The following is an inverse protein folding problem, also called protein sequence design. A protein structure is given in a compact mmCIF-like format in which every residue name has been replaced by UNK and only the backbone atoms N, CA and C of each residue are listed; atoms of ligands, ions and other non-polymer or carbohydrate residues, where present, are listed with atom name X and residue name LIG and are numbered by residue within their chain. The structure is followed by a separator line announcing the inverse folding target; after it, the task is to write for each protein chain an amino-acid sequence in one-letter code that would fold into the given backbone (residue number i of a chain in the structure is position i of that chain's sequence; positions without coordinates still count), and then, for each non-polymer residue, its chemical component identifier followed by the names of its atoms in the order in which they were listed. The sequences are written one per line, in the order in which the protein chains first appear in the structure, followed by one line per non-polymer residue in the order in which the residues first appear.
data_IF_472690308002
#
_entry.id   IF_472690308002
#
_cell.length_a   1.000
_cell.length_b   1.000
_cell.length_c   1.000
_cell.angle_alpha   90.00
_cell.angle_beta   90.00
_cell.angle_gamma   90.00
#
_symmetry.space_group_name_H-M   'P 1'
#
loop_
_entity.id
_entity.type
_entity.pdbx_description
1 polymer ?
#
# COMPACT_ATOMS: atom_id res chain seq x y z
N UNK A 1 -23.60 -28.69 -25.12
CA UNK A 1 -23.25 -28.53 -24.23
C UNK A 1 -22.31 -29.44 -23.61
N UNK A 2 -22.88 -30.46 -23.20
CA UNK A 2 -22.54 -32.13 -22.35
C UNK A 2 -21.28 -32.19 -23.08
N UNK A 3 -20.39 -32.06 -23.91
CA UNK A 3 -18.97 -32.81 -25.11
C UNK A 3 -18.24 -31.67 -24.56
N UNK A 4 -18.12 -30.25 -24.48
CA UNK A 4 -17.14 -29.28 -23.94
C UNK A 4 -16.90 -29.43 -22.26
N UNK A 5 -18.08 -29.68 -21.49
CA UNK A 5 -18.50 -29.88 -20.10
C UNK A 5 -17.65 -31.23 -19.60
N UNK A 6 -17.59 -32.38 -20.51
CA UNK A 6 -16.95 -33.69 -20.08
C UNK A 6 -15.20 -33.59 -20.70
N UNK A 7 -14.99 -32.75 -21.70
CA UNK A 7 -13.62 -32.11 -21.86
C UNK A 7 -13.00 -31.49 -21.12
N UNK A 8 -14.15 -30.26 -20.28
CA UNK A 8 -13.41 -29.49 -19.23
C UNK A 8 -13.20 -30.64 -18.14
N UNK A 9 -13.67 -31.33 -17.78
CA UNK A 9 -13.73 -32.26 -16.35
C UNK A 9 -12.20 -33.07 -16.84
N UNK A 10 -12.11 -33.93 -18.21
CA UNK A 10 -11.37 -34.62 -18.06
C UNK A 10 -9.79 -33.80 -17.97
N UNK A 11 -9.63 -32.48 -18.42
CA UNK A 11 -8.20 -31.43 -18.64
C UNK A 11 -8.40 -30.94 -17.02
N UNK A 12 -9.26 -30.85 -16.06
CA UNK A 12 -9.11 -30.55 -14.94
C UNK A 12 -8.25 -31.63 -14.20
N UNK A 13 -8.79 -33.24 -14.19
CA UNK A 13 -8.30 -34.19 -13.88
C UNK A 13 -6.97 -34.10 -13.84
N UNK A 14 -6.66 -34.11 -15.47
CA UNK A 14 -5.22 -34.24 -15.60
C UNK A 14 -4.33 -32.87 -15.32
N UNK A 15 -4.83 -31.84 -15.25
CA UNK A 15 -4.06 -30.79 -14.37
C UNK A 15 -3.72 -31.10 -12.88
N UNK A 16 -4.63 -31.13 -12.34
CA UNK A 16 -4.54 -31.67 -10.86
C UNK A 16 -3.62 -32.86 -10.56
N UNK A 17 -3.70 -33.50 -11.27
CA UNK A 17 -3.07 -34.86 -11.29
C UNK A 17 -1.26 -35.07 -11.53
N UNK A 18 -0.97 -33.85 -12.19
CA UNK A 18 0.38 -33.86 -12.68
C UNK A 18 1.17 -33.39 -11.84
N UNK A 19 2.33 -33.83 -11.49
CA UNK A 19 3.06 -33.89 -10.17
C UNK A 19 3.85 -31.95 -10.20
N UNK A 20 3.63 -31.40 -11.55
CA UNK A 20 4.43 -29.78 -11.18
C UNK A 20 3.45 -29.11 -10.73
N UNK A 21 1.90 -29.46 -10.68
CA UNK A 21 1.06 -28.98 -10.18
C UNK A 21 0.84 -29.10 -8.52
N UNK A 22 1.64 -30.19 -8.49
CA UNK A 22 1.25 -30.62 -6.65
C UNK A 22 2.54 -29.62 -6.39
N UNK A 23 3.65 -29.98 -6.69
CA UNK A 23 5.03 -28.71 -6.43
C UNK A 23 4.37 -27.71 -6.58
N UNK A 24 3.72 -26.98 -7.59
CA UNK A 24 3.84 -25.70 -7.53
C UNK A 24 2.86 -25.57 -6.09
N UNK A 25 1.88 -26.22 -5.77
CA UNK A 25 1.17 -25.49 -4.45
C UNK A 25 2.21 -25.84 -3.52
N UNK A 26 3.03 -26.69 -3.40
CA UNK A 26 3.84 -26.47 -2.16
C UNK A 26 4.53 -25.63 -2.26
N UNK A 27 5.11 -25.34 -3.31
CA UNK A 27 6.34 -23.56 -3.16
C UNK A 27 5.65 -22.57 -2.88
N UNK A 28 4.16 -22.27 -3.37
CA UNK A 28 2.96 -21.40 -3.34
C UNK A 28 2.94 -21.36 -0.94
N UNK A 29 3.00 -22.48 -0.82
CA UNK A 29 2.95 -22.62 0.83
C UNK A 29 3.80 -22.14 1.58
N UNK A 30 4.87 -22.57 0.90
CA UNK A 30 6.30 -22.00 1.18
C UNK A 30 6.95 -20.43 1.39
N UNK A 31 6.05 -20.00 -0.06
CA UNK A 31 5.74 -18.50 -0.11
C UNK A 31 5.34 -17.76 1.18
N UNK A 32 4.13 -18.65 1.54
CA UNK A 32 3.38 -17.74 2.46
C UNK A 32 3.34 -18.20 4.03
N UNK A 33 4.31 -19.04 3.86
CA UNK A 33 5.50 -19.64 5.62
C UNK A 33 6.66 -18.45 5.38
N UNK A 34 6.96 -18.02 3.97
CA UNK A 34 8.28 -17.18 4.20
C UNK A 34 7.59 -15.70 4.31
N UNK A 35 6.71 -15.18 4.42
CA UNK A 35 5.87 -13.99 4.34
C UNK A 35 5.07 -13.92 5.64
N UNK A 36 4.96 -15.04 6.12
CA UNK A 36 4.48 -15.21 7.69
C UNK A 36 6.11 -15.05 8.77
N UNK A 37 6.90 -15.76 8.29
CA UNK A 37 8.02 -15.71 8.92
C UNK A 37 8.75 -14.03 8.72
N UNK A 38 8.84 -13.39 7.88
CA UNK A 38 9.16 -11.98 7.61
C UNK A 38 8.84 -11.31 8.37
N UNK A 39 7.21 -11.49 8.19
CA UNK A 39 6.45 -10.00 9.05
C UNK A 39 6.50 -10.40 10.98
N UNK A 40 6.65 -11.77 11.42
CA UNK A 40 7.48 -12.35 12.70
C UNK A 40 8.36 -11.70 13.09
N UNK A 41 9.10 -11.52 12.35
CA UNK A 41 11.17 -11.44 12.32
C UNK A 41 10.43 -9.40 12.53
N UNK A 42 9.96 -8.83 11.82
CA UNK A 42 9.83 -7.63 11.93
C UNK A 42 9.21 -6.92 12.65
N UNK A 43 8.01 -7.80 13.71
CA UNK A 43 7.14 -7.76 14.97
C UNK A 43 8.25 -7.68 15.87
N UNK A 44 8.96 -9.12 15.76
CA UNK A 44 10.29 -9.35 17.10
C UNK A 44 11.12 -8.22 17.15
N UNK A 45 11.78 -7.23 15.67
CA UNK A 45 12.45 -6.10 15.92
C UNK A 45 12.02 -5.04 16.24
N UNK A 46 10.46 -4.94 16.06
CA UNK A 46 10.28 -3.64 16.56
C UNK A 46 9.80 -3.78 18.30
N UNK A 47 9.97 -4.80 18.51
CA UNK A 47 9.22 -5.39 20.56
C UNK A 47 10.39 -5.14 21.02
N UNK A 48 11.73 -5.41 20.36
CA UNK A 48 12.94 -5.31 20.83
C UNK A 48 13.36 -3.84 20.50
N UNK A 49 13.28 -2.78 19.92
CA UNK A 49 13.60 -1.58 19.59
C UNK A 49 12.35 -0.93 20.82
N UNK A 50 11.35 -1.31 21.32
CA UNK A 50 10.83 -0.13 21.83
C UNK A 50 11.06 -0.59 23.52
N UNK A 51 11.59 -1.53 24.15
CA UNK A 51 12.36 -2.12 25.02
C UNK A 51 13.31 -0.83 25.62
N UNK A 52 13.89 -0.16 24.25
CA UNK A 52 14.74 0.84 24.43
C UNK A 52 14.32 1.97 24.93
N UNK A 53 13.09 2.19 25.45
CA UNK A 53 12.76 3.84 25.89
C UNK A 53 12.79 4.30 27.24
N UNK A 54 12.69 3.39 27.99
CA UNK A 54 13.53 3.42 29.46
C UNK A 54 14.93 4.31 29.26
N UNK A 55 15.86 4.12 28.55
CA UNK A 55 17.10 4.24 28.49
C UNK A 55 17.08 5.43 27.57
N UNK A 56 15.88 5.81 26.86
CA UNK A 56 16.06 7.14 26.24
C UNK A 56 15.64 7.89 27.17
N UNK A 57 14.52 8.27 28.25
CA UNK A 57 13.94 8.71 28.90
C UNK A 57 15.40 9.13 30.49
N UNK A 58 15.82 8.46 30.67
CA UNK A 58 17.09 8.58 31.22
C UNK A 58 18.12 9.18 30.84
N UNK A 59 18.63 8.97 29.70
CA UNK A 59 19.52 9.78 28.72
C UNK A 59 18.42 11.04 28.31
N UNK A 60 18.11 11.51 28.29
CA UNK A 60 17.24 12.64 28.13
C UNK A 60 17.30 14.05 29.41
N UNK A 61 16.75 13.23 30.24
CA UNK A 61 17.16 13.64 31.68
C UNK A 61 18.38 14.10 31.92
N UNK A 62 19.12 12.97 31.84
CA UNK A 62 20.83 13.88 31.64
C UNK A 62 21.58 14.09 30.65
N UNK A 63 20.93 14.47 29.54
CA UNK A 63 21.09 15.52 28.57
C UNK A 63 20.65 16.73 28.79
N UNK A 64 19.71 16.81 29.37
CA UNK A 64 19.05 17.84 29.70
C UNK A 64 19.82 18.70 30.95
N UNK A 65 20.12 17.96 31.98
CA UNK A 65 20.87 18.60 33.08
C UNK A 65 22.54 19.23 32.41
N UNK A 66 23.27 18.41 31.81
CA UNK A 66 23.97 18.84 31.10
C UNK A 66 23.96 19.98 30.02
N UNK A 67 23.11 20.36 29.57
CA UNK A 67 22.97 21.62 29.12
C UNK A 67 22.60 22.79 30.21
N UNK A 68 21.13 22.34 31.05
CA UNK A 68 21.60 23.18 32.21
C UNK A 68 22.88 23.76 33.15
N UNK A 69 24.15 22.97 33.33
CA UNK A 69 25.24 22.96 33.31
C UNK A 69 25.85 24.41 32.55
N UNK A 70 26.01 23.70 31.36
CA UNK A 70 26.72 24.49 30.14
C UNK A 70 25.85 26.17 30.20
N UNK A 71 24.55 26.35 30.07
CA UNK A 71 24.09 27.36 29.82
C UNK A 71 24.54 28.47 31.41
N UNK A 72 24.31 27.60 32.32
CA UNK A 72 24.83 28.09 33.96
C UNK A 72 26.40 28.39 33.65
N UNK A 73 27.25 27.97 33.44
CA UNK A 73 28.56 28.48 32.87
C UNK A 73 28.45 29.80 31.98
N UNK A 74 28.00 29.36 30.87
CA UNK A 74 28.11 30.98 30.11
C UNK A 74 27.21 32.13 30.31
N UNK A 75 26.16 32.31 31.50
CA UNK A 75 25.66 33.08 32.55
C UNK A 75 26.45 33.78 33.03
N UNK A 76 28.01 33.28 34.02
CA UNK A 76 29.07 34.15 34.38
C UNK A 76 30.17 34.53 33.29
N UNK A 77 29.47 34.72 32.04
CA UNK A 77 30.45 35.64 30.80
C UNK A 77 29.93 37.10 31.17
N UNK A 78 30.75 37.96 31.76
CA UNK A 78 30.91 39.15 31.88
C UNK A 78 30.48 40.29 30.75
N UNK A 79 30.96 39.68 29.43
CA UNK A 79 30.86 40.35 28.29
C UNK A 79 29.59 39.70 27.71
N UNK A 80 28.26 39.58 27.98
CA UNK A 80 27.07 39.11 27.42
C UNK A 80 26.30 40.49 27.88
N UNK A 81 25.53 40.92 26.98
CA UNK A 81 24.39 41.79 27.27
C UNK A 81 22.69 41.28 27.96
N UNK A 82 22.49 42.39 28.56
CA UNK A 82 21.36 41.93 29.05
C UNK A 82 20.16 41.13 28.81
N UNK A 83 20.13 41.02 27.24
CA UNK A 83 18.71 40.77 26.63
C UNK A 83 19.54 39.19 26.35
N UNK A 84 20.78 38.74 26.33
CA UNK A 84 21.27 37.70 26.11
C UNK A 84 21.46 36.58 27.32
N UNK A 85 21.24 37.42 28.58
CA UNK A 85 21.10 36.53 29.84
C UNK A 85 19.64 36.57 30.11
N UNK A 86 19.06 37.00 29.90
CA UNK A 86 17.41 37.13 30.05
C UNK A 86 17.19 36.05 29.16
N UNK A 87 17.78 35.70 28.17
CA UNK A 87 17.38 34.47 26.77
C UNK A 87 17.70 33.47 27.70
N UNK A 88 19.20 33.59 27.94
CA UNK A 88 19.67 32.21 28.41
C UNK A 88 19.08 31.48 29.72
N UNK A 89 18.52 32.77 30.84
CA UNK A 89 17.86 32.39 31.69
C UNK A 89 16.20 31.88 31.27
N UNK A 90 15.60 32.03 30.69
CA UNK A 90 14.84 31.70 29.83
C UNK A 90 14.79 29.98 29.59
N UNK A 91 16.20 30.21 29.03
CA UNK A 91 16.13 28.54 28.50
C UNK A 91 16.11 27.30 29.37
N UNK A 92 17.75 28.05 30.62
CA UNK A 92 17.56 27.12 31.94
C UNK A 92 16.26 26.63 32.37
N UNK A 93 15.20 27.87 32.55
CA UNK A 93 13.97 27.44 32.97
C UNK A 93 13.06 26.78 32.32
N UNK A 94 12.97 25.92 30.46
CA UNK A 94 12.62 25.40 29.87
C UNK A 94 12.95 24.37 30.68
N UNK A 95 14.30 23.97 30.44
CA UNK A 95 14.76 22.47 30.59
C UNK A 95 14.84 22.16 32.32
N UNK A 96 14.42 22.84 33.14
CA UNK A 96 14.07 22.71 34.58
C UNK A 96 12.36 22.32 34.33
N UNK A 97 11.62 22.80 33.74
CA UNK A 97 10.48 22.53 33.38
C UNK A 97 10.01 21.39 32.90
N UNK A 98 10.91 20.92 32.07
CA UNK A 98 11.07 20.06 31.09
C UNK A 98 11.34 18.58 32.38
N UNK A 99 12.14 18.64 33.19
CA UNK A 99 12.94 17.69 33.97
C UNK A 99 11.82 17.83 35.12
N UNK A 100 11.25 18.47 35.62
CA UNK A 100 9.92 18.74 36.71
C UNK A 100 8.90 17.74 36.27
N UNK A 101 8.50 18.28 35.24
CA UNK A 101 7.02 17.49 34.80
C UNK A 101 7.48 16.48 33.66
N UNK A 102 8.61 15.96 33.45
CA UNK A 102 9.33 14.65 32.78
C UNK A 102 8.35 14.42 31.35
N UNK A 103 9.12 15.86 30.41
CA UNK A 103 8.85 16.43 29.28
C UNK A 103 9.54 16.16 28.52
N UNK A 104 9.67 14.68 28.10
CA UNK A 104 10.90 14.32 27.32
C UNK A 104 10.64 13.95 25.61
N UNK A 105 9.51 14.08 25.45
CA UNK A 105 9.11 13.84 23.63
C UNK A 105 7.59 13.92 23.56
N UNK A 106 7.04 13.86 22.47
CA UNK A 106 6.02 13.89 21.74
C UNK A 106 4.60 14.98 22.50
N UNK A 107 4.79 15.24 23.53
CA UNK A 107 3.81 16.05 24.67
C UNK A 107 3.72 17.05 23.94
N UNK A 108 2.41 17.82 23.67
CA UNK A 108 2.00 18.94 23.19
C UNK A 108 2.64 20.33 24.25
N UNK A 109 3.03 19.47 25.35
CA UNK A 109 3.88 20.22 26.16
C UNK A 109 5.29 21.10 25.71
N UNK A 110 5.90 19.40 25.24
CA UNK A 110 7.06 19.86 24.58
C UNK A 110 7.17 20.57 23.28
N UNK A 111 5.59 20.55 22.31
CA UNK A 111 5.78 21.58 21.53
C UNK A 111 5.76 22.76 21.89
N UNK A 112 4.85 23.49 22.68
CA UNK A 112 4.58 24.38 23.73
C UNK A 112 6.18 25.08 24.04
N UNK A 113 6.51 24.21 24.26
CA UNK A 113 8.21 24.62 25.00
C UNK A 113 9.13 24.52 23.85
N UNK A 114 9.01 24.18 22.77
CA UNK A 114 9.61 24.47 21.30
C UNK A 114 9.68 25.54 20.80
N UNK A 115 8.82 26.78 21.02
CA UNK A 115 8.68 27.90 20.51
C UNK A 115 9.78 28.67 21.01
N UNK A 116 10.11 29.34 19.95
CA UNK A 116 11.36 30.19 20.32
C UNK A 116 10.91 31.41 21.07
N UNK A 117 9.58 31.83 20.99
CA UNK A 117 9.05 33.22 21.22
C UNK A 117 7.76 33.06 22.52
N UNK A 118 8.06 31.65 23.52
CA UNK A 118 7.03 31.26 24.08
C UNK A 118 6.93 32.42 25.24
N UNK A 119 5.18 32.86 25.29
CA UNK A 119 5.68 33.59 26.80
C UNK A 119 5.24 32.88 27.80
N UNK A 120 5.65 34.35 28.67
CA UNK A 120 5.35 33.64 30.41
C UNK A 120 3.83 33.04 30.07
N UNK A 121 2.95 33.28 29.35
CA UNK A 121 1.69 32.28 29.68
C UNK A 121 1.36 31.17 29.44
N UNK A 122 2.19 30.69 28.39
CA UNK A 122 2.53 29.65 27.56
C UNK A 122 3.17 28.90 28.94
N UNK A 123 4.03 29.32 29.36
CA UNK A 123 5.09 28.94 30.44
C UNK A 123 3.80 28.66 31.68
N UNK A 124 3.20 29.16 32.38
CA UNK A 124 2.09 28.83 33.17
C UNK A 124 0.91 27.73 33.06
N UNK A 125 0.66 27.81 31.38
CA UNK A 125 -0.01 26.64 31.03
C UNK A 125 0.53 25.24 30.97
N UNK A 126 1.76 25.42 30.38
CA UNK A 126 2.80 23.78 30.74
C UNK A 126 2.83 23.53 32.22
N UNK A 127 3.12 24.40 33.07
CA UNK A 127 3.33 24.23 34.41
C UNK A 127 2.12 24.22 35.14
N UNK A 128 0.94 24.16 34.77
CA UNK A 128 -0.29 23.72 35.60
C UNK A 128 -1.11 22.96 34.30
N UNK A 129 0.07 21.85 33.40
CA UNK A 129 -0.73 20.92 32.70
C UNK A 129 -2.23 21.37 31.94
N UNK A 130 -2.10 22.29 31.45
CA UNK A 130 -3.64 22.86 30.93
C UNK A 130 -3.64 22.92 29.20
N UNK A 131 -4.03 21.98 29.19
CA UNK A 131 -4.30 21.52 27.43
C UNK A 131 -5.20 22.23 26.52
N UNK A 132 -6.29 22.41 27.32
CA UNK A 132 -7.20 23.16 27.03
C UNK A 132 -7.33 24.67 26.73
N UNK A 133 -6.60 25.32 27.91
CA UNK A 133 -5.93 26.82 27.32
C UNK A 133 -4.61 26.78 26.99
N UNK A 134 -3.54 25.87 26.40
CA UNK A 134 -3.32 25.97 25.63
C UNK A 134 -3.67 25.97 23.78
N UNK A 135 -4.31 25.06 23.70
CA UNK A 135 -5.17 24.76 22.33
C UNK A 135 -6.22 25.92 22.08
N UNK A 136 -7.11 26.70 22.99
CA UNK A 136 -7.72 28.03 23.04
C UNK A 136 -6.52 28.27 22.70
N UNK A 137 -5.22 28.96 23.15
CA UNK A 137 -4.32 30.16 22.96
C UNK A 137 -3.79 29.56 21.59
N UNK A 138 -3.55 28.67 21.21
CA UNK A 138 -3.58 28.35 19.62
C UNK A 138 -4.28 29.12 18.27
N UNK A 139 -5.89 28.75 19.16
CA UNK A 139 -6.62 29.17 18.35
C UNK A 139 -7.02 30.69 18.34
N UNK A 140 -6.56 31.79 19.31
CA UNK A 140 -6.62 32.71 19.55
C UNK A 140 -5.23 33.34 18.68
N UNK A 141 -4.06 32.89 18.78
CA UNK A 141 -2.67 33.15 17.59
C UNK A 141 -3.47 32.67 16.32
N UNK A 142 -3.90 32.41 15.65
CA UNK A 142 -4.26 31.54 14.49
C UNK A 142 -5.27 32.69 13.98
N UNK A 143 -5.97 33.14 15.09
CA UNK A 143 -7.21 34.13 14.36
C UNK A 143 -6.24 35.53 13.83
N UNK A 144 -5.17 35.85 15.62
CA UNK A 144 -4.27 37.39 14.63
C UNK A 144 -3.95 36.90 13.59
N UNK A 145 -3.21 35.72 13.09
CA UNK A 145 -2.70 35.68 11.92
C UNK A 145 -3.12 36.35 10.92
N UNK A 146 -4.80 35.56 10.58
CA UNK A 146 -5.47 36.35 10.09
C UNK A 146 -5.58 37.45 9.84
N UNK A 147 -5.84 37.58 11.12
CA UNK A 147 -6.49 39.58 10.95
C UNK A 147 -5.06 40.52 10.71
N UNK A 148 -3.79 39.99 11.06
CA UNK A 148 -2.59 40.71 10.27
C UNK A 148 -2.14 39.97 9.21
N UNK A 149 -3.19 39.40 8.54
CA UNK A 149 -3.10 38.66 6.49
C UNK A 149 -1.95 38.43 6.75
N UNK A 150 -1.12 37.39 7.63
CA UNK A 150 0.06 36.63 7.57
C UNK A 150 -0.42 35.37 6.86
N UNK A 151 -1.76 35.09 6.85
CA UNK A 151 -2.27 33.49 5.83
C UNK A 151 -3.76 33.80 5.39
N UNK A 152 -3.38 32.85 4.57
CA UNK A 152 -5.16 32.91 4.20
C UNK A 152 -6.58 32.99 4.76
N UNK A 153 -7.52 33.40 4.17
CA UNK A 153 -8.91 32.17 4.82
C UNK A 153 -9.00 30.89 4.73
N UNK A 154 -8.69 30.30 3.81
CA UNK A 154 -8.65 28.96 3.19
C UNK A 154 -7.58 28.60 4.40
N UNK A 155 -6.00 28.99 4.63
CA UNK A 155 -5.22 28.27 5.19
C UNK A 155 -5.74 28.28 6.97
N UNK A 156 -6.40 29.45 7.55
CA UNK A 156 -7.23 29.74 8.21
C UNK A 156 -8.38 28.47 9.11
N UNK A 157 -9.11 28.03 7.97
CA UNK A 157 -10.26 27.05 7.81
C UNK A 157 -9.56 25.71 8.11
N UNK A 158 -8.67 25.71 7.54
CA UNK A 158 -7.78 24.18 7.82
C UNK A 158 -7.32 23.90 8.92
N UNK A 159 -6.68 24.73 9.14
CA UNK A 159 -5.34 24.91 10.45
C UNK A 159 -7.01 24.79 12.13
N UNK A 160 -7.55 25.44 11.60
CA UNK A 160 -8.99 25.85 12.24
C UNK A 160 -9.06 24.08 13.17
N UNK A 161 -10.10 23.53 11.82
CA UNK A 161 -10.28 22.02 11.98
C UNK A 161 -9.07 20.93 12.61
N UNK A 162 -7.92 21.32 12.34
CA UNK A 162 -7.19 20.51 12.79
C UNK A 162 -6.73 20.58 14.00
N UNK A 163 -7.00 21.98 14.79
CA UNK A 163 -6.72 22.48 16.45
C UNK A 163 -8.31 21.87 16.86
N UNK A 164 -9.59 21.82 16.47
CA UNK A 164 -10.26 21.30 16.75
C UNK A 164 -10.11 19.93 16.81
N UNK A 165 -9.64 19.32 16.23
CA UNK A 165 -9.53 17.52 16.07
C UNK A 165 -8.86 17.83 16.84
N UNK A 166 -7.58 18.03 17.68
CA UNK A 166 -6.52 18.28 18.81
C UNK A 166 -7.15 18.52 20.26
N UNK A 167 -7.96 19.35 19.91
CA UNK A 167 -8.92 19.47 21.16
C UNK A 167 -10.10 18.66 21.89
N UNK A 168 -10.59 18.25 20.66
CA UNK A 168 -11.49 17.48 20.79
C UNK A 168 -11.65 15.93 20.97
N UNK A 169 -10.40 15.10 20.60
CA UNK A 169 -10.10 14.10 21.16
C UNK A 169 -8.47 13.85 21.75
N UNK A 170 -8.03 15.06 22.17
CA UNK A 170 -6.90 15.05 23.36
C UNK A 170 -5.81 14.47 22.57
N UNK A 171 -5.71 15.32 21.31
CA UNK A 171 -4.46 14.40 20.96
C UNK A 171 -2.94 15.06 21.36
N UNK A 172 -2.36 14.29 21.45
CA UNK A 172 -0.80 14.54 22.09
C UNK A 172 -1.29 15.66 23.59
N UNK A 173 -2.47 14.93 24.77
CA UNK A 173 -2.67 15.62 25.81
C UNK A 173 -2.15 14.58 26.74
N UNK A 174 -2.51 13.26 26.48
CA UNK A 174 -1.79 12.21 27.87
C UNK A 174 -1.12 11.40 27.37
N UNK A 175 -0.12 11.34 28.09
CA UNK A 175 1.07 9.97 28.75
C UNK A 175 2.88 10.52 28.33
N UNK A 176 3.40 10.73 28.95
CA UNK A 176 4.69 10.70 28.75
C UNK A 176 5.47 9.59 28.84
N UNK A 177 4.37 8.58 28.90
CA UNK A 177 4.89 7.62 28.36
C UNK A 177 4.36 6.62 26.99
N UNK A 178 3.94 7.37 26.40
CA UNK A 178 3.76 6.96 24.87
C UNK A 178 4.41 7.40 24.19
N UNK A 179 5.31 7.08 23.67
CA UNK A 179 6.41 7.96 22.62
C UNK A 179 6.32 7.99 21.28
N UNK A 180 4.69 7.82 20.83
CA UNK A 180 4.42 7.89 19.72
C UNK A 180 2.52 7.59 19.63
N UNK A 181 1.82 9.07 19.90
CA UNK A 181 0.38 9.05 19.51
C UNK A 181 0.16 9.42 17.53
N UNK A 182 -0.09 8.02 17.38
CA UNK A 182 -0.22 7.91 15.68
C UNK A 182 -1.52 8.97 15.16
N UNK A 183 -2.17 9.82 16.37
CA UNK A 183 -3.06 10.26 15.36
C UNK A 183 -2.33 12.05 15.29
N UNK A 184 -1.02 12.00 16.23
CA UNK A 184 -0.37 13.76 15.82
C UNK A 184 0.43 13.78 14.31
N UNK A 185 1.10 12.11 14.25
CA UNK A 185 0.96 12.09 12.88
C UNK A 185 0.50 11.90 11.90
N UNK A 186 -0.84 11.53 12.00
CA UNK A 186 -2.34 11.57 11.06
C UNK A 186 -2.34 13.12 10.71
N UNK A 187 -2.56 13.76 11.63
CA UNK A 187 -2.77 15.58 11.37
C UNK A 187 -1.57 16.10 10.89
N UNK A 188 -0.19 15.60 11.40
CA UNK A 188 0.65 16.24 10.15
C UNK A 188 0.44 16.09 8.64
N UNK A 189 0.37 14.79 8.32
CA UNK A 189 -0.02 14.25 7.02
C UNK A 189 -1.39 15.03 6.75
N UNK A 190 -2.47 15.25 7.28
CA UNK A 190 -3.57 15.98 6.63
C UNK A 190 -2.92 17.36 6.68
N UNK A 191 -2.38 18.30 7.30
CA UNK A 191 -1.47 19.56 7.12
C UNK A 191 -1.11 19.42 5.84
N UNK A 192 -0.38 18.80 5.67
CA UNK A 192 0.86 18.60 4.49
C UNK A 192 0.06 18.39 3.10
N UNK A 193 -0.99 17.52 2.93
CA UNK A 193 -2.36 17.14 2.18
C UNK A 193 -3.27 18.31 1.59
N UNK A 194 -3.62 19.12 2.66
CA UNK A 194 -4.03 20.35 2.99
C UNK A 194 -3.07 21.58 2.17
N UNK A 195 -1.88 21.93 2.51
CA UNK A 195 -1.19 22.85 1.88
C UNK A 195 -0.60 22.17 0.18
N UNK A 196 -0.70 21.03 0.16
CA UNK A 196 -0.27 20.52 -1.26
C UNK A 196 -2.03 20.83 -1.76
N UNK A 197 -2.90 21.01 -1.63
CA UNK A 197 -4.13 21.02 -2.28
C UNK A 197 -4.39 22.74 -2.51
N UNK A 198 -3.85 23.59 -1.73
CA UNK A 198 -3.86 24.84 -2.10
C UNK A 198 -2.50 25.35 -2.86
N UNK A 199 -1.47 25.00 -2.62
CA UNK A 199 -0.33 25.32 -3.48
C UNK A 199 -1.09 24.87 -4.79
N UNK A 200 -1.48 23.84 -5.17
CA UNK A 200 -1.62 22.73 -6.17
C UNK A 200 0.34 21.94 -6.53
N UNK A 201 0.62 21.84 -5.58
CA UNK A 201 2.14 21.33 -5.53
C UNK A 201 2.60 20.06 -4.73
N UNK A 202 2.29 19.23 -4.90
CA UNK A 202 2.78 17.99 -4.15
C UNK A 202 3.81 18.63 -3.23
N UNK A 203 4.04 18.31 -1.79
CA UNK A 203 4.91 18.89 -0.82
C UNK A 203 5.96 17.32 -1.08
N UNK A 204 6.20 16.69 -1.17
CA UNK A 204 7.04 15.47 -1.10
C UNK A 204 8.02 15.63 -2.30
N UNK A 205 7.01 15.97 -3.92
CA UNK A 205 7.84 15.68 -4.98
C UNK A 205 8.13 16.67 -5.73
N UNK A 206 7.58 18.51 -4.85
CA UNK A 206 7.28 19.66 -6.01
C UNK A 206 6.98 19.26 -7.33
N UNK A 207 5.91 18.42 -7.56
CA UNK A 207 5.17 18.45 -9.06
C UNK A 207 3.87 19.29 -8.77
N UNK A 208 3.35 19.47 -9.55
CA UNK A 208 1.93 20.18 -9.72
C UNK A 208 1.19 18.62 -9.63
N UNK A 209 0.45 18.52 -8.93
CA UNK A 209 -0.87 18.09 -8.69
C UNK A 209 -1.64 18.21 -10.30
N UNK A 210 -1.90 16.87 -10.26
CA UNK A 210 -3.50 16.41 -11.32
C UNK A 210 -4.62 16.67 -10.76
N UNK A 211 -5.76 16.63 -11.06
CA UNK A 211 -6.62 16.64 -10.44
C UNK A 211 -7.40 15.17 -9.81
N UNK A 212 -6.97 14.05 -10.17
CA UNK A 212 -6.72 12.73 -10.02
C UNK A 212 -6.06 12.50 -8.74
N UNK A 213 -4.81 13.02 -8.27
CA UNK A 213 -4.35 13.57 -6.93
C UNK A 213 -5.40 14.30 -6.43
N UNK A 214 -5.36 15.58 -6.27
CA UNK A 214 -6.37 16.37 -5.78
C UNK A 214 -7.58 15.60 -5.03
N UNK A 215 -8.02 15.23 -5.97
CA UNK A 215 -9.43 14.37 -4.97
C UNK A 215 -8.83 13.17 -4.40
N UNK A 216 -7.93 12.42 -5.12
CA UNK A 216 -6.68 11.40 -3.52
C UNK A 216 -6.74 11.98 -2.40
N UNK A 217 -5.90 13.26 -2.44
CA UNK A 217 -5.67 14.02 -1.10
C UNK A 217 -6.55 14.51 -0.46
N UNK A 218 -8.08 14.67 -1.26
CA UNK A 218 -9.48 15.13 -0.10
C UNK A 218 -9.99 14.20 0.40
N UNK A 219 -9.88 12.97 -0.26
CA UNK A 219 -10.10 11.31 -0.19
C UNK A 219 -9.40 10.89 1.06
N UNK A 220 -8.20 11.10 1.17
CA UNK A 220 -7.29 10.48 1.78
C UNK A 220 -7.36 11.37 3.26
N UNK A 221 -7.43 12.92 3.55
CA UNK A 221 -7.76 13.69 4.51
C UNK A 221 -8.95 13.24 5.00
N UNK A 222 -10.52 12.95 4.51
CA UNK A 222 -11.41 12.01 4.82
C UNK A 222 -11.55 11.16 5.57
N UNK A 223 -10.73 10.38 5.11
CA UNK A 223 -10.61 8.58 5.45
C UNK A 223 -9.58 9.22 6.79
N UNK A 224 -8.30 10.08 6.89
CA UNK A 224 -7.52 10.28 8.00
C UNK A 224 -8.68 10.89 9.21
N UNK A 225 -9.30 12.13 9.07
CA UNK A 225 -10.39 12.29 9.75
C UNK A 225 -11.08 11.53 10.50
N UNK A 226 -11.93 10.55 9.78
CA UNK A 226 -12.39 9.37 10.10
C UNK A 226 -11.75 8.77 10.83
N UNK A 227 -10.54 8.47 10.61
CA UNK A 227 -9.54 7.28 11.64
C UNK A 227 -9.28 7.85 13.05
N UNK A 228 -8.94 9.57 13.37
CA UNK A 228 -9.10 10.04 14.40
C UNK A 228 -10.60 10.07 15.06
N UNK A 229 -11.74 9.98 14.43
CA UNK A 229 -12.83 10.05 15.18
C UNK A 229 -13.48 9.06 15.60
N UNK A 230 -13.11 7.51 15.05
CA UNK A 230 -13.43 6.72 15.19
C UNK A 230 -12.08 6.02 16.04
N UNK A 231 -11.17 6.27 16.52
CA UNK A 231 -10.27 5.78 17.18
C UNK A 231 -9.48 4.56 16.46
N UNK A 232 -9.20 4.78 15.27
CA UNK A 232 -9.07 3.44 14.20
C UNK A 232 -7.46 4.04 14.04
N UNK A 233 -6.64 3.09 14.33
CA UNK A 233 -5.36 3.73 14.80
C UNK A 233 -4.71 2.50 13.26
N UNK A 234 -5.12 1.44 13.36
CA UNK A 234 -4.23 0.20 12.23
C UNK A 234 -4.99 0.36 10.61
N UNK A 235 -6.33 1.56 10.59
CA UNK A 235 -6.97 1.02 9.13
C UNK A 235 -5.93 1.37 7.90
N UNK A 236 -6.23 1.06 6.83
CA UNK A 236 -5.00 1.26 5.84
C UNK A 236 -3.58 1.49 6.12
N UNK A 237 -3.18 1.15 7.00
CA UNK A 237 -1.47 1.11 7.78
C UNK A 237 -0.82 -0.14 7.11
N UNK A 238 0.30 0.61 7.01
CA UNK A 238 1.20 -0.91 6.95
C UNK A 238 2.31 -0.65 8.29
N UNK A 239 1.89 -0.08 9.56
CA UNK A 239 1.80 -0.43 10.97
C UNK A 239 1.65 -1.18 11.47
N UNK A 240 0.53 -1.66 10.98
CA UNK A 240 0.04 -3.30 11.72
C UNK A 240 1.05 -4.47 11.15
N UNK A 241 1.49 -5.19 11.38
CA UNK A 241 1.98 -6.47 11.08
C UNK A 241 0.47 -7.71 10.65
N UNK A 242 -0.09 -7.66 10.62
CA UNK A 242 -1.09 -8.61 10.25
C UNK A 242 -1.37 -7.83 8.80
N UNK A 243 -1.86 -6.62 8.46
CA UNK A 243 -1.71 -5.90 6.93
C UNK A 243 -0.39 -5.93 6.42
N UNK A 244 0.43 -6.01 6.82
CA UNK A 244 2.32 -6.17 6.24
C UNK A 244 2.24 -7.55 5.86
N UNK A 245 1.50 -8.52 6.84
CA UNK A 245 2.16 -9.95 6.21
C UNK A 245 1.10 -10.62 5.16
N UNK A 246 -0.20 -10.17 5.34
CA UNK A 246 -1.51 -10.05 4.13
C UNK A 246 -1.30 -9.15 3.04
N UNK A 247 -0.45 -8.49 2.91
CA UNK A 247 0.32 -7.12 1.47
C UNK A 247 1.22 -8.34 1.15
N UNK A 248 2.26 -9.35 2.22
CA UNK A 248 3.46 -9.90 1.48
C UNK A 248 3.28 -10.80 0.87
N UNK A 249 2.03 -11.52 1.55
CA UNK A 249 1.56 -12.84 1.39
C UNK A 249 0.87 -12.81 -0.03
N UNK A 250 0.09 -12.17 -0.21
CA UNK A 250 -0.81 -11.30 -1.87
C UNK A 250 0.33 -11.12 -2.51
N UNK A 251 1.56 -10.72 -2.42
CA UNK A 251 2.37 -9.78 -4.11
C UNK A 251 3.12 -11.61 -3.77
N UNK A 252 3.75 -12.01 -3.12
CA UNK A 252 4.55 -13.18 -2.85
C UNK A 252 3.54 -14.20 -3.81
N UNK A 253 2.62 -14.58 -3.41
CA UNK A 253 1.72 -16.13 -3.51
C UNK A 253 0.99 -15.52 -5.06
N UNK A 254 0.80 -14.49 -5.36
CA UNK A 254 0.34 -14.23 -6.52
C UNK A 254 1.08 -14.01 -7.64
N UNK A 255 2.39 -13.63 -7.11
CA UNK A 255 3.63 -14.12 -8.10
C UNK A 255 4.22 -15.47 -8.39
N UNK A 256 3.59 -16.61 -7.54
CA UNK A 256 4.03 -18.09 -8.00
C UNK A 256 2.71 -18.03 -8.83
N UNK A 257 1.79 -18.06 -7.98
CA UNK A 257 0.21 -18.24 -9.06
C UNK A 257 0.79 -17.93 -10.63
N UNK A 258 0.80 -16.90 -10.84
CA UNK A 258 1.24 -16.38 -12.49
C UNK A 258 2.21 -17.00 -12.92
N UNK A 259 3.14 -17.73 -12.57
CA UNK A 259 4.34 -18.43 -13.03
C UNK A 259 3.87 -19.34 -13.02
N UNK A 260 3.32 -20.32 -12.43
CA UNK A 260 2.34 -21.38 -12.36
C UNK A 260 1.59 -22.05 -13.24
N UNK A 261 0.86 -20.78 -13.22
CA UNK A 261 -0.18 -20.83 -14.62
C UNK A 261 -0.30 -20.72 -16.00
N UNK A 262 1.24 -19.64 -15.71
CA UNK A 262 1.57 -19.41 -17.23
C UNK A 262 2.70 -20.93 -17.84
N UNK A 263 3.38 -21.76 -16.92
CA UNK A 263 3.70 -23.15 -16.76
C UNK A 263 2.84 -23.81 -17.29
N UNK A 264 1.62 -24.35 -16.93
CA UNK A 264 0.44 -24.98 -17.44
C UNK A 264 -0.41 -24.25 -18.18
N UNK A 265 -0.08 -23.49 -18.71
CA UNK A 265 -0.82 -22.58 -19.68
C UNK A 265 -0.03 -23.20 -21.02
N UNK A 266 1.52 -22.37 -21.38
CA UNK A 266 2.58 -22.62 -22.04
C UNK A 266 2.74 -24.59 -22.47
N UNK A 267 2.24 -25.19 -21.52
CA UNK A 267 2.28 -26.63 -21.99
C UNK A 267 1.64 -27.33 -22.34
N UNK A 268 0.14 -26.52 -22.60
CA UNK A 268 -1.10 -27.09 -22.41
C UNK A 268 -1.32 -27.53 -23.70
N UNK A 269 -0.76 -27.31 -24.92
CA UNK A 269 -1.18 -28.19 -26.10
C UNK A 269 0.55 -28.29 -26.99
N UNK A 270 1.13 -27.16 -26.74
CA UNK A 270 2.66 -27.90 -27.05
C UNK A 270 3.06 -28.91 -26.89
N UNK A 271 3.30 -29.36 -24.82
CA UNK A 271 3.49 -30.80 -24.85
C UNK A 271 2.58 -31.77 -25.39
N UNK A 272 1.49 -31.87 -25.92
CA UNK A 272 0.89 -32.77 -26.75
C UNK A 272 1.10 -33.03 -28.35
N UNK A 273 2.01 -31.97 -28.79
CA UNK A 273 2.11 -31.98 -30.17
C UNK A 273 3.53 -33.10 -30.40
N UNK A 274 4.19 -31.64 -29.21
CA UNK A 274 5.85 -32.95 -28.85
C UNK A 274 5.92 -34.31 -28.18
N UNK A 275 4.89 -34.45 -27.72
CA UNK A 275 4.67 -36.35 -27.34
C UNK A 275 4.28 -37.02 -28.63
N UNK A 276 2.96 -36.73 -29.32
CA UNK A 276 2.27 -36.71 -30.46
C UNK A 276 1.11 -37.53 -29.83
N UNK A 277 0.80 -37.17 -28.56
CA UNK A 277 -0.41 -37.39 -27.64
C UNK A 277 -1.83 -36.46 -28.46
N UNK A 278 -1.21 -35.46 -29.21
CA UNK A 278 -2.37 -34.63 -30.50
C UNK A 278 -3.01 -35.59 -31.21
N UNK A 279 -2.37 -36.28 -31.73
CA UNK A 279 -3.01 -37.47 -32.88
C UNK A 279 -4.50 -38.22 -32.28
N UNK A 280 -4.64 -38.21 -31.11
CA UNK A 280 -5.42 -39.21 -30.27
C UNK A 280 -6.66 -37.96 -30.28
N UNK A 281 -6.50 -37.15 -30.41
CA UNK A 281 -7.47 -36.05 -30.62
C UNK A 281 -8.16 -35.99 -31.80
N UNK A 282 -7.56 -36.24 -32.96
CA UNK A 282 -7.90 -36.24 -34.39
C UNK A 282 -9.12 -37.66 -34.62
N UNK A 283 -8.82 -38.70 -33.44
CA UNK A 283 -9.46 -40.13 -33.16
C UNK A 283 -10.89 -39.35 -32.45
N UNK A 284 -10.74 -38.62 -31.61
CA UNK A 284 -12.23 -38.33 -31.23
C UNK A 284 -13.27 -37.34 -32.05
N UNK A 285 -14.51 -37.53 -31.96
CA UNK A 285 -15.77 -36.81 -32.99
C UNK A 285 -16.01 -35.68 -32.41
N UNK A 286 -14.58 -34.83 -31.94
CA UNK A 286 -14.76 -33.32 -31.08
C UNK A 286 -14.38 -32.47 -32.11
N UNK A 287 -15.06 -30.93 -32.44
CA UNK A 287 -14.32 -30.37 -33.12
C UNK A 287 -13.26 -29.68 -32.71
N UNK A 288 -11.76 -29.47 -33.02
CA UNK A 288 -11.02 -28.68 -32.55
C UNK A 288 -11.20 -27.79 -31.77
N UNK A 289 -12.38 -26.75 -31.96
CA UNK A 289 -12.56 -25.73 -31.39
C UNK A 289 -12.94 -25.99 -30.12
N UNK A 290 -13.80 -27.21 -29.91
CA UNK A 290 -14.00 -27.54 -28.89
C UNK A 290 -12.93 -27.79 -27.20
N UNK A 291 -12.17 -28.06 -28.35
CA UNK A 291 -10.86 -28.62 -27.19
C UNK A 291 -10.11 -27.59 -26.93
N UNK A 292 -9.72 -26.33 -27.67
CA UNK A 292 -9.48 -25.21 -27.33
C UNK A 292 -10.35 -25.09 -26.32
N UNK A 293 -11.41 -24.67 -26.29
CA UNK A 293 -12.40 -23.79 -25.19
C UNK A 293 -12.15 -24.48 -23.96
N UNK A 294 -12.18 -26.06 -24.41
CA UNK A 294 -12.26 -26.46 -22.83
C UNK A 294 -10.86 -26.67 -22.13
N UNK A 295 -9.39 -26.31 -22.91
CA UNK A 295 -8.68 -25.91 -21.94
C UNK A 295 -8.52 -25.10 -21.42
N UNK A 296 -8.94 -23.60 -22.41
CA UNK A 296 -9.27 -22.21 -21.82
C UNK A 296 -10.13 -22.34 -20.61
N UNK A 297 -11.10 -22.96 -20.37
CA UNK A 297 -11.98 -23.04 -19.67
C UNK A 297 -11.08 -23.86 -18.21
N UNK A 298 -10.70 -25.12 -18.16
CA UNK A 298 -10.08 -25.81 -17.30
C UNK A 298 -8.76 -24.39 -16.22
N UNK A 299 -7.94 -24.37 -17.95
CA UNK A 299 -7.01 -22.83 -17.04
C UNK A 299 -7.69 -21.94 -16.36
N UNK A 300 -8.77 -21.18 -16.88
CA UNK A 300 -9.20 -20.39 -15.93
C UNK A 300 -10.13 -20.90 -14.23
N UNK A 301 -10.38 -21.82 -14.70
CA UNK A 301 -11.25 -22.77 -13.46
C UNK A 301 -9.68 -23.00 -12.50
N UNK A 302 -8.76 -23.43 -13.16
CA UNK A 302 -8.13 -23.87 -12.30
C UNK A 302 -7.13 -22.69 -11.57
N UNK A 303 -6.92 -21.34 -12.44
CA UNK A 303 -6.52 -20.46 -12.00
C UNK A 303 -7.66 -19.68 -10.68
N UNK A 304 -8.42 -19.46 -10.62
CA UNK A 304 -9.95 -19.63 -9.64
C UNK A 304 -9.48 -19.98 -8.45
N UNK A 305 -9.94 -21.24 -8.58
CA UNK A 305 -9.22 -22.52 -7.78
C UNK A 305 -8.54 -22.05 -6.68
N UNK A 306 -7.60 -22.02 -7.09
CA UNK A 306 -5.81 -21.88 -6.78
C UNK A 306 -5.66 -20.58 -5.74
N UNK A 307 -6.32 -19.60 -6.25
CA UNK A 307 -6.38 -18.48 -5.66
C UNK A 307 -7.09 -17.94 -4.89
N UNK A 308 -8.52 -18.62 -4.63
CA UNK A 308 -9.35 -19.40 -3.53
C UNK A 308 -8.70 -19.90 -2.48
N UNK A 309 -8.12 -21.12 -2.65
CA UNK A 309 -7.35 -21.48 -1.80
C UNK A 309 -6.19 -20.63 -1.19
N UNK A 310 -5.52 -20.27 -1.82
CA UNK A 310 -4.67 -19.33 -1.24
C UNK A 310 -4.89 -17.73 -0.48
N UNK A 311 -6.12 -17.48 -0.65
CA UNK A 311 -6.82 -16.33 -0.14
C UNK A 311 -7.36 -17.10 1.34
N UNK A 312 -7.81 -17.95 1.18
CA UNK A 312 -8.26 -18.71 2.44
C UNK A 312 -7.31 -19.40 3.29
N UNK A 313 -6.21 -19.52 3.10
CA UNK A 313 -5.06 -19.67 3.81
C UNK A 313 -4.33 -18.57 4.34
N UNK A 314 -4.17 -17.51 3.08
CA UNK A 314 -3.93 -16.31 4.01
C UNK A 314 -4.74 -15.74 5.03
N UNK A 315 -5.84 -15.92 5.04
CA UNK A 315 -6.54 -15.56 6.16
C UNK A 315 -6.92 -16.18 7.28
N UNK A 316 -6.41 -17.65 7.62
CA UNK A 316 -6.25 -18.50 8.51
C UNK A 316 -5.19 -18.11 8.79
N UNK A 317 -4.08 -18.35 8.26
CA UNK A 317 -2.40 -17.87 8.81
C UNK A 317 -2.90 -16.53 9.85
N UNK A 318 -3.22 -15.36 9.02
CA UNK A 318 -3.74 -14.04 9.68
C UNK A 318 -4.16 -14.09 10.66
N UNK A 319 -5.51 -15.06 11.00
CA UNK A 319 -5.91 -15.27 11.90
C UNK A 319 -5.48 -16.27 13.16
N UNK A 320 -4.53 -16.84 12.97
CA UNK A 320 -3.98 -17.90 13.79
C UNK A 320 -2.74 -17.05 14.90
N UNK A 321 -1.98 -16.25 13.93
CA UNK A 321 -0.63 -15.31 13.92
C UNK A 321 -0.54 -14.07 14.39
N UNK A 322 -1.79 -13.38 13.97
CA UNK A 322 -1.61 -12.17 14.59
C UNK A 322 -2.87 -12.11 15.11
N UNK A 323 -2.60 -11.25 16.42
CA UNK A 323 -3.73 -10.87 17.29
C UNK A 323 -3.57 -9.84 16.66
N UNK A 324 -5.36 -9.31 16.09
CA UNK A 324 -6.38 -8.34 15.55
C UNK A 324 -7.43 -8.20 16.51
N UNK A 325 -7.23 -6.56 16.32
CA UNK A 325 -8.13 -6.07 17.09
C UNK A 325 -8.86 -4.98 15.51
N UNK A 326 -10.09 -4.95 14.81
CA UNK A 326 -10.48 -4.04 14.02
C UNK A 326 -9.94 -3.51 12.75
N UNK A 327 -9.01 -4.70 11.96
CA UNK A 327 -8.51 -4.25 10.84
C UNK A 327 -9.95 -4.14 9.72
N UNK A 328 -9.92 -3.25 9.72
CA UNK A 328 -10.85 -2.18 7.94
C UNK A 328 -9.96 -1.57 7.16
N UNK A 329 -10.34 -1.94 5.96
CA UNK A 329 -9.85 -0.75 4.91
C UNK A 329 -11.39 0.04 4.39
N UNK A 330 -10.38 1.37 4.74
CA UNK A 330 -11.38 2.10 4.55
C UNK A 330 -11.26 3.30 3.37
N UNK A 331 -12.04 3.56 2.36
CA UNK A 331 -12.09 3.98 1.33
C UNK A 331 -13.50 5.30 1.44
N UNK A 332 -13.24 5.78 0.40
CA UNK A 332 -14.54 6.98 0.13
C UNK A 332 -15.53 6.48 -1.13
N UNK A 333 -16.50 7.02 -0.70
CA UNK A 333 -17.33 6.86 -2.00
C UNK A 333 -18.62 7.41 -2.14
N UNK A 334 -19.11 8.54 -2.60
CA UNK A 334 -20.10 9.43 -3.32
C UNK A 334 -19.93 10.12 -1.54
N UNK A 335 -18.59 10.53 -1.70
CA UNK A 335 -18.10 11.31 -0.41
C UNK A 335 -17.86 11.46 0.47
N UNK A 336 -18.96 9.89 1.52
CA UNK A 336 -18.69 9.36 2.70
C UNK A 336 -17.55 8.46 2.91
N UNK A 337 -17.19 7.99 3.66
CA UNK A 337 -15.70 7.18 4.48
C UNK A 337 -16.85 5.68 4.14
N UNK A 338 -16.50 4.62 4.30
CA UNK A 338 -16.93 3.49 4.03
C UNK A 338 -15.93 2.45 4.59
N UNK A 339 -16.02 1.24 5.21
CA UNK A 339 -15.52 0.56 5.88
C UNK A 339 -15.93 -0.66 5.18
N UNK A 340 -15.17 -2.02 4.46
CA UNK A 340 -14.73 -3.41 4.46
C UNK A 340 -13.99 -3.81 5.55
N UNK A 341 -14.47 -5.31 5.64
CA UNK A 341 -14.09 -5.97 6.74
C UNK A 341 -12.88 -6.67 6.30
N UNK A 342 -11.83 -7.12 6.97
CA UNK A 342 -10.48 -7.04 6.24
C UNK A 342 -11.00 -8.52 5.79
N UNK A 343 -11.86 -9.78 5.46
CA UNK A 343 -11.87 -10.74 5.29
C UNK A 343 -12.33 -10.72 3.81
N UNK A 344 -12.95 -9.74 3.41
CA UNK A 344 -14.07 -9.17 2.29
C UNK A 344 -12.82 -8.63 1.19
N UNK A 345 -12.12 -7.40 2.07
CA UNK A 345 -10.87 -6.75 1.48
C UNK A 345 -9.92 -7.70 0.88
N UNK A 346 -9.23 -8.84 1.87
CA UNK A 346 -8.11 -9.91 1.15
C UNK A 346 -8.55 -10.89 -0.28
N UNK A 347 -10.07 -11.22 -0.03
CA UNK A 347 -10.59 -11.96 -0.77
C UNK A 347 -10.87 -10.78 -2.31
N UNK A 348 -10.98 -9.86 -2.14
CA UNK A 348 -11.38 -9.01 -3.12
C UNK A 348 -10.34 -8.35 -4.03
N UNK A 349 -8.92 -8.30 -3.25
CA UNK A 349 -7.97 -7.99 -3.16
C UNK A 349 -6.97 -9.27 -3.94
N UNK A 350 -7.44 -10.36 -3.88
CA UNK A 350 -6.79 -11.08 -4.63
C UNK A 350 -7.14 -11.77 -5.87
N UNK A 351 -8.59 -11.36 -6.03
CA UNK A 351 -9.73 -11.30 -7.35
C UNK A 351 -9.14 -9.76 -7.95
N UNK A 352 -8.49 -9.27 -7.50
CA UNK A 352 -8.05 -8.06 -8.37
C UNK A 352 -6.51 -8.49 -9.25
N UNK A 353 -5.97 -8.82 -8.35
CA UNK A 353 -4.44 -9.73 -9.19
C UNK A 353 -4.88 -10.63 -9.66
N UNK A 354 -5.72 -11.20 -9.78
CA UNK A 354 -5.95 -12.26 -10.89
C UNK A 354 -6.09 -11.57 -12.53
N UNK A 355 -7.04 -10.67 -12.78
CA UNK A 355 -7.11 -9.74 -14.21
C UNK A 355 -6.08 -9.79 -15.12
N UNK A 356 -4.44 -9.52 -14.43
CA UNK A 356 -3.58 -9.05 -15.22
C UNK A 356 -3.04 -10.76 -15.60
N UNK A 357 -3.13 -11.89 -14.26
CA UNK A 357 -2.73 -13.12 -14.41
C UNK A 357 -3.57 -14.49 -15.41
N UNK A 358 -4.66 -13.59 -15.50
CA UNK A 358 -5.45 -14.20 -17.13
C UNK A 358 -4.49 -13.72 -18.59
N UNK A 359 -3.97 -12.74 -18.33
CA UNK A 359 -3.63 -12.20 -19.10
C UNK A 359 -2.59 -12.60 -19.95
N UNK A 360 -1.67 -13.22 -18.90
CA UNK A 360 -0.02 -13.69 -19.41
C UNK A 360 -0.64 -15.31 -19.01
N UNK A 361 -1.43 -15.56 -18.49
CA UNK A 361 -1.81 -17.00 -18.85
C UNK A 361 -2.70 -17.27 -20.18
N UNK A 362 -3.20 -16.27 -21.04
CA UNK A 362 -3.96 -16.42 -21.99
C UNK A 362 -2.62 -16.09 -23.24
N UNK A 363 -1.71 -15.20 -22.72
CA UNK A 363 -0.46 -15.26 -23.71
C UNK A 363 0.13 -16.61 -24.06
N UNK A 364 0.66 -17.07 -22.69
CA UNK A 364 1.55 -18.46 -22.85
C UNK A 364 1.25 -19.24 -23.68
N UNK A 365 -0.54 -19.45 -23.33
CA UNK A 365 -1.42 -20.50 -24.09
C UNK A 365 -1.39 -20.28 -25.77
N UNK A 366 -1.42 -18.90 -26.09
CA UNK A 366 -1.47 -18.40 -27.42
C UNK A 366 0.16 -18.74 -28.03
N UNK A 367 1.05 -18.61 -26.97
CA UNK A 367 2.75 -19.24 -27.47
C UNK A 367 2.64 -19.97 -27.80
N UNK A 368 2.13 -21.17 -26.78
CA UNK A 368 2.23 -22.50 -26.58
C UNK A 368 1.63 -23.09 -28.09
N UNK A 369 0.21 -22.50 -28.55
CA UNK A 369 -0.82 -22.58 -29.56
C UNK A 369 0.46 -22.42 -31.32
N UNK A 370 0.91 -21.57 -31.29
CA UNK A 370 1.57 -20.43 -32.43
C UNK A 370 2.95 -21.05 -32.46
N UNK A 371 4.11 -21.71 -31.84
CA UNK A 371 5.28 -22.10 -31.43
C UNK A 371 5.09 -23.44 -31.59
N UNK A 372 4.06 -24.42 -31.03
CA UNK A 372 4.47 -25.81 -30.69
C UNK A 372 5.48 -26.33 -29.83
N UNK A 373 5.99 -25.15 -29.31
CA UNK A 373 7.05 -25.83 -28.37
C UNK A 373 7.23 -25.13 -27.36
N UNK A 374 7.01 -26.19 -26.23
CA UNK A 374 6.60 -25.88 -24.67
C UNK A 374 7.65 -24.89 -24.09
N UNK A 375 8.90 -25.33 -24.19
CA UNK A 375 10.37 -24.27 -23.82
C UNK A 375 10.17 -22.81 -24.20
N UNK A 376 10.07 -22.64 -25.27
CA UNK A 376 9.69 -21.62 -26.11
C UNK A 376 8.20 -20.26 -25.53
N UNK A 377 7.43 -21.42 -25.17
CA UNK A 377 6.19 -20.30 -24.77
C UNK A 377 6.33 -20.18 -23.31
N UNK A 378 6.71 -21.31 -23.13
CA UNK A 378 7.25 -20.88 -21.08
C UNK A 378 8.27 -19.83 -20.74
N UNK A 379 9.27 -19.81 -21.25
CA UNK A 379 10.43 -18.94 -21.01
C UNK A 379 10.05 -17.79 -21.54
N UNK A 380 9.54 -17.34 -23.01
CA UNK A 380 8.84 -16.07 -23.43
C UNK A 380 8.09 -15.36 -22.59
N UNK A 381 6.92 -16.25 -21.91
CA UNK A 381 5.73 -15.67 -21.54
C UNK A 381 6.29 -15.51 -19.95
N UNK A 382 7.64 -16.07 -19.30
CA UNK A 382 7.62 -15.96 -17.87
C UNK A 382 8.69 -14.62 -18.22
N UNK A 383 9.70 -14.59 -19.10
CA UNK A 383 10.41 -13.40 -19.08
C UNK A 383 9.53 -12.37 -19.62
N UNK A 384 8.04 -12.10 -20.39
CA UNK A 384 7.46 -10.88 -20.56
C UNK A 384 7.06 -10.72 -18.97
N UNK A 385 6.08 -12.12 -18.43
CA UNK A 385 5.71 -11.22 -16.73
C UNK A 385 6.67 -10.73 -16.34
N UNK A 386 7.93 -11.48 -16.04
CA UNK A 386 8.99 -10.52 -14.77
C UNK A 386 9.56 -9.14 -15.19
N UNK A 387 9.73 -9.27 -16.82
CA UNK A 387 10.28 -7.68 -17.26
C UNK A 387 8.88 -6.91 -17.55
N UNK A 388 7.81 -6.81 -17.15
CA UNK A 388 6.61 -6.12 -17.17
C UNK A 388 6.96 -4.76 -16.70
N UNK A 389 6.93 -5.06 -15.37
CA UNK A 389 7.34 -3.81 -14.23
C UNK A 389 9.14 -3.36 -14.71
N UNK A 390 9.71 -3.61 -15.33
CA UNK A 390 10.83 -2.78 -15.76
C UNK A 390 10.48 -2.12 -17.13
N UNK A 391 9.85 -2.60 -18.58
CA UNK A 391 9.15 -2.75 -19.39
C UNK A 391 8.59 -1.30 -18.85
N UNK A 392 7.54 -1.22 -18.04
CA UNK A 392 6.48 -0.53 -17.42
C UNK A 392 7.56 0.79 -17.06
N UNK A 393 8.70 1.03 -16.18
CA UNK A 393 9.49 1.78 -15.77
C UNK A 393 9.63 2.75 -16.77
N UNK A 394 10.74 1.63 -17.92
CA UNK A 394 11.36 2.46 -18.85
C UNK A 394 10.48 2.92 -19.93
N UNK A 395 9.14 2.46 -20.14
CA UNK A 395 8.32 3.44 -21.19
C UNK A 395 7.84 4.98 -20.00
N UNK A 396 7.46 4.50 -19.30
CA UNK A 396 6.97 5.79 -17.85
C UNK A 396 7.89 7.25 -18.01
N UNK A 397 9.31 6.58 -17.90
CA UNK A 397 10.27 7.74 -17.90
C UNK A 397 11.32 8.28 -18.75
N UNK A 398 10.83 7.03 -19.93
CA UNK A 398 11.69 8.20 -21.25
C UNK A 398 10.69 8.31 -22.23
N UNK A 399 9.62 7.94 -22.43
CA UNK A 399 8.59 7.68 -23.26
C UNK A 399 6.72 9.09 -22.78
N UNK A 400 7.34 10.12 -22.81
CA UNK A 400 6.23 10.99 -22.53
C UNK A 400 5.15 11.02 -23.37
N UNK A 401 4.21 10.33 -24.28
CA UNK A 401 3.45 10.53 -25.36
C UNK A 401 2.48 9.80 -24.84
N UNK A 402 0.61 10.12 -25.30
CA UNK A 402 -0.56 9.62 -24.68
C UNK A 402 -0.84 8.79 -24.92
N UNK A 403 0.10 7.99 -26.26
CA UNK A 403 -0.65 6.60 -26.73
C UNK A 403 0.30 5.27 -26.18
N UNK A 404 0.70 5.63 -24.96
CA UNK A 404 1.10 4.79 -23.95
C UNK A 404 0.15 3.91 -22.87
N UNK A 405 -0.77 5.01 -23.18
CA UNK A 405 -1.90 4.74 -22.16
C UNK A 405 -2.42 3.22 -23.25
N UNK A 406 -2.46 2.89 -24.39
CA UNK A 406 -3.13 1.70 -24.88
C UNK A 406 -1.82 0.89 -25.03
N UNK A 407 -0.75 0.72 -24.04
CA UNK A 407 -0.06 -0.15 -23.87
C UNK A 407 -0.75 -1.19 -23.34
N UNK A 408 -0.77 -2.54 -23.01
CA UNK A 408 -1.44 -3.57 -21.94
C UNK A 408 -0.36 -3.17 -20.63
N UNK A 409 0.81 -3.34 -20.67
CA UNK A 409 1.59 -3.36 -19.64
C UNK A 409 1.35 -2.24 -18.65
N UNK A 410 0.97 -1.38 -19.02
CA UNK A 410 0.48 0.36 -18.44
C UNK A 410 -1.30 -0.01 -17.22
N UNK A 411 -1.73 -0.97 -17.93
CA UNK A 411 -2.83 -1.47 -17.33
C UNK A 411 -3.06 -2.73 -16.65
N UNK A 412 -2.05 -3.45 -16.07
CA UNK A 412 -1.67 -4.65 -15.77
C UNK A 412 -2.31 -4.09 -13.72
N UNK A 413 -1.76 -3.13 -13.51
CA UNK A 413 -2.03 -2.91 -12.31
C UNK A 413 -3.53 -2.26 -11.81
N UNK A 414 -4.53 -2.99 -12.33
CA UNK A 414 -6.41 -3.12 -11.58
C UNK A 414 -6.05 -3.07 -10.09
N UNK A 415 -5.43 -3.63 -9.25
CA UNK A 415 -5.90 -3.72 -7.40
C UNK A 415 -5.79 -2.11 -7.23
N UNK A 416 -4.32 -1.42 -7.76
CA UNK A 416 -4.41 -0.24 -7.32
C UNK A 416 -5.70 0.71 -8.05
N UNK A 417 -6.39 0.54 -8.62
CA UNK A 417 -7.46 0.81 -9.49
C UNK A 417 -8.53 0.88 -8.30
N UNK A 418 -8.80 -0.17 -8.32
CA UNK A 418 -9.58 -0.47 -7.34
C UNK A 418 -9.60 0.11 -5.44
N UNK A 419 -8.32 -0.09 -5.52
CA UNK A 419 -8.13 -0.07 -3.49
C UNK A 419 -6.96 1.33 -3.79
N UNK A 420 -8.02 2.47 -4.41
CA UNK A 420 -6.70 3.66 -4.71
C UNK A 420 -6.24 3.96 -3.10
N UNK A 421 -6.42 3.90 -2.05
CA UNK A 421 -6.14 4.64 -0.43
C UNK A 421 -5.30 3.39 -0.13
N UNK A 422 -5.49 2.04 -0.52
CA UNK A 422 -4.75 1.38 -0.30
C UNK A 422 -3.30 0.97 -1.02
N UNK A 423 -1.45 1.58 -0.26
CA UNK A 423 -0.63 1.14 -0.43
C UNK A 423 0.11 -0.24 -0.23
N UNK A 424 -0.08 -0.96 -1.15
CA UNK A 424 0.93 -2.58 -0.79
C UNK A 424 2.49 -1.78 -0.78
N UNK A 425 3.26 -2.06 0.47
CA UNK A 425 4.55 -1.72 0.80
C UNK A 425 5.35 -2.48 -0.57
N UNK A 426 5.34 -3.67 -1.30
CA UNK A 426 5.40 -4.60 -2.35
C UNK A 426 5.37 -4.28 -3.40
N UNK A 427 4.47 -2.81 -3.77
CA UNK A 427 3.96 -2.30 -5.39
C UNK A 427 5.11 -1.22 -5.01
N UNK A 428 6.33 -1.53 -6.00
CA UNK A 428 6.96 -0.88 -6.74
C UNK A 428 6.32 0.15 -7.66
N UNK A 429 5.68 1.45 -6.87
CA UNK A 429 4.96 2.57 -7.48
C UNK A 429 6.07 2.82 -8.19
N UNK A 430 5.76 3.47 -9.56
CA UNK A 430 6.81 4.00 -10.83
C UNK A 430 6.59 5.02 -9.78
N UNK A 431 7.31 6.22 -9.45
CA UNK A 431 6.79 7.71 -9.29
C UNK A 431 6.61 8.65 -10.77
N UNK A 432 5.13 8.67 -10.15
CA UNK A 432 4.78 9.56 -11.45
C UNK A 432 4.46 9.01 -13.10
N UNK A 433 3.96 7.62 -13.05
CA UNK A 433 3.59 7.24 -14.64
C UNK A 433 2.86 8.49 -14.95
N UNK A 434 2.84 8.55 -16.18
CA UNK A 434 1.96 9.56 -16.94
C UNK A 434 0.66 8.85 -17.31
N UNK A 435 0.53 7.46 -17.04
CA UNK A 435 -0.25 6.55 -16.89
C UNK A 435 -1.60 6.48 -15.48
N UNK A 436 -1.22 6.82 -14.60
CA UNK A 436 -1.90 6.52 -13.42
C UNK A 436 -3.13 7.33 -13.97
N UNK A 437 -3.31 8.09 -14.90
CA UNK A 437 -4.83 9.28 -15.12
C UNK A 437 -5.51 7.74 -15.37
N UNK A 438 -5.50 6.67 -16.31
CA UNK A 438 -6.42 6.01 -16.67
C UNK A 438 -6.87 4.96 -15.95
N UNK A 439 -8.68 5.36 -16.00
CA UNK A 439 -9.63 4.60 -15.29
C UNK A 439 -9.23 3.47 -14.83
N UNK A 440 -10.08 2.60 -14.27
CA UNK A 440 -10.60 1.02 -14.37
C UNK A 440 -11.03 0.69 -15.58
N UNK A 441 -12.20 1.23 -15.46
CA UNK A 441 -12.87 0.80 -17.26
C UNK A 441 -12.06 0.87 -18.56
N UNK A 442 -11.11 2.02 -18.73
CA UNK A 442 -9.91 2.10 -19.91
C UNK A 442 -9.33 0.89 -19.67
N UNK A 443 -8.58 0.21 -18.20
CA UNK A 443 -7.55 -0.43 -18.34
C UNK A 443 -8.20 -1.81 -18.73
N UNK A 444 -9.61 -1.70 -18.50
CA UNK A 444 -10.25 -3.32 -18.23
C UNK A 444 -10.70 -3.38 -20.08
N UNK A 445 -11.04 -2.16 -20.76
CA UNK A 445 -10.72 -2.30 -22.07
C UNK A 445 -9.79 -2.18 -22.78
N UNK A 446 -8.55 -2.08 -22.62
CA UNK A 446 -7.57 -2.40 -23.42
C UNK A 446 -7.14 -3.71 -23.03
N UNK A 447 -6.95 -4.34 -21.99
CA UNK A 447 -6.67 -5.59 -21.41
C UNK A 447 -7.92 -6.50 -22.54
N UNK A 448 -9.21 -6.17 -22.47
CA UNK A 448 -9.85 -6.62 -23.16
C UNK A 448 -9.82 -7.00 -24.58
N UNK A 449 -9.59 -5.97 -25.31
CA UNK A 449 -9.14 -6.16 -26.86
C UNK A 449 -7.78 -6.54 -26.72
N UNK A 450 -6.57 -6.85 -25.71
CA UNK A 450 -5.77 -7.43 -25.72
C UNK A 450 -5.80 -9.09 -25.54
N UNK A 451 -6.92 -9.62 -25.17
CA UNK A 451 -7.44 -11.01 -24.53
C UNK A 451 -8.07 -11.65 -25.90
N UNK A 452 -8.79 -10.73 -26.44
CA UNK A 452 -9.66 -11.33 -27.72
C UNK A 452 -8.84 -11.19 -28.96
N UNK A 453 -7.91 -10.22 -29.17
CA UNK A 453 -6.53 -10.37 -30.36
C UNK A 453 -6.05 -12.22 -29.91
N UNK A 454 -5.48 -12.21 -28.76
CA UNK A 454 -5.08 -13.52 -28.55
C UNK A 454 -5.63 -14.68 -28.52
N UNK A 455 -7.18 -14.70 -28.28
CA UNK A 455 -8.45 -15.74 -28.24
C UNK A 455 -8.35 -16.29 -29.74
N UNK A 456 -8.78 -14.69 -30.76
CA UNK A 456 -8.77 -15.29 -32.38
C UNK A 456 -7.96 -15.62 -32.81
N UNK A 457 -6.24 -14.84 -32.54
CA UNK A 457 -4.49 -15.46 -32.99
C UNK A 457 -4.54 -17.26 -32.71
N UNK A 458 -5.38 -17.89 -31.43
CA UNK A 458 -5.20 -18.75 -31.20
C UNK A 458 -6.20 -19.63 -31.84
N UNK A 459 -7.20 -19.43 -32.13
CA UNK A 459 -8.78 -20.02 -32.73
C UNK A 459 -7.89 -20.22 -34.35
N UNK A 460 -7.64 -19.14 -34.65
CA UNK A 460 -7.09 -19.21 -36.43
C UNK A 460 -6.27 -20.21 -36.25
N UNK A 461 -4.95 -20.12 -35.59
CA UNK A 461 -3.41 -20.77 -35.69
C UNK A 461 -4.11 -22.43 -35.61
N UNK A 462 -5.14 -22.80 -34.20
CA UNK A 462 -5.23 -23.75 -33.86
C UNK A 462 -6.49 -25.17 -35.35
N UNK A 463 -7.06 -23.82 -35.85
CA UNK A 463 -8.32 -24.83 -36.47
C UNK A 463 -7.54 -24.91 -38.02
N UNK A 464 -6.25 -24.20 -38.31
CA UNK A 464 -5.77 -23.67 -39.94
C UNK A 464 -4.90 -25.05 -40.33
N UNK A 465 -3.99 -25.07 -38.93
CA UNK A 465 -2.75 -25.69 -38.97
C UNK A 465 -2.97 -27.09 -38.97
N UNK A 466 -2.55 -27.81 -39.75
CA UNK A 466 -2.41 -29.39 -39.91
C UNK A 466 -1.89 -30.12 -38.35
N UNK A 467 -2.53 -31.09 -38.28
CA UNK A 467 -1.65 -32.13 -36.96
C UNK A 467 -1.08 -33.25 -37.66
N UNK A 468 0.24 -32.83 -38.08
CA UNK A 468 1.37 -33.82 -39.13
C UNK A 468 2.25 -34.56 -37.56
#
# INVERSE_FOLDING_TARGET
MSKIYKLFVDENIKTWKKFSTKLAIILMILALVGALSLSKLLQYIDEKNDINSESFVSSSEEGFKGEIEILKEQLQDNTLSKSEKEEIERQIKIYEIRIKNQIYRTDWRSEALADINIDNKTLEIVEKNDFDGYMDQKQEKLKKKLDDKQISQEEYNDEKILLELQKNYGISKDDPKIFYDYRAQVISDIRQKQKSLRTGIDSQTNKVLTEKQKKQYEDDIKISIYKIENNIEKANSTSDYKMTFESFATSFVTAFIAIFVIIVAGSAIATEISTGTIKFWALTPNKRWKILTAKILSLLFYLVVITLIMALLTLVCGKIFFTTEGNTYLFVKDGVVQKIGNTAFIIEYYFAKIIPIIIFALFALMLSVVTRNTSVAIALSIATYMGNVIMMLIINTYIKKDWIKFIPFNNLDIASKIFTNFTNPMTISAPNSFVQNTSLIFSLGVLGVCAILMLVTMYDSFNKRDII
#
